data_IF_741952910627
#
_entry.id   IF_741952910627
#
_cell.length_a   1.000
_cell.length_b   1.000
_cell.length_c   1.000
_cell.angle_alpha   90.00
_cell.angle_beta   90.00
_cell.angle_gamma   90.00
#
_symmetry.space_group_name_H-M   'P 1'
#
loop_
_entity.id
_entity.type
_entity.pdbx_description
1 polymer ?
#
# COMPACT_ATOMS: atom_id res chain seq x y z
N UNK A 1 -16.53 9.26 -9.53
CA UNK A 1 -15.44 9.45 -8.63
C UNK A 1 -16.03 9.22 -7.04
N UNK A 2 -17.08 9.84 -6.99
CA UNK A 2 -17.65 9.92 -5.80
C UNK A 2 -17.94 8.06 -5.26
N UNK A 3 -18.27 7.79 -6.36
CA UNK A 3 -18.56 6.16 -5.76
C UNK A 3 -17.31 5.41 -5.31
N UNK A 4 -16.34 5.72 -6.07
CA UNK A 4 -14.92 5.08 -5.15
C UNK A 4 -14.76 5.53 -3.92
N UNK A 5 -14.44 7.49 -3.59
CA UNK A 5 -14.49 7.59 -2.20
C UNK A 5 -15.22 7.03 -1.31
N UNK A 6 -16.62 6.83 -1.65
CA UNK A 6 -17.64 6.49 -1.06
C UNK A 6 -17.57 5.07 -0.24
N UNK A 7 -16.80 4.38 -1.05
CA UNK A 7 -16.67 2.81 -0.93
C UNK A 7 -15.50 2.83 0.12
N UNK A 8 -14.45 3.58 -0.40
CA UNK A 8 -13.75 3.54 0.52
C UNK A 8 -13.40 4.36 1.97
N UNK A 9 -14.37 4.91 1.86
CA UNK A 9 -14.52 5.93 3.24
C UNK A 9 -13.95 4.86 4.23
N UNK A 10 -13.18 5.66 5.84
CA UNK A 10 -12.84 4.85 6.67
C UNK A 10 -11.46 3.63 6.52
N UNK A 11 -11.73 4.08 5.37
CA UNK A 11 -10.60 2.33 4.83
C UNK A 11 -9.26 3.11 4.11
N UNK A 12 -9.32 4.54 4.07
CA UNK A 12 -7.85 4.47 3.66
C UNK A 12 -6.93 5.70 4.88
N UNK A 13 -5.56 5.70 4.07
CA UNK A 13 -4.74 6.60 5.26
C UNK A 13 -3.93 7.68 4.38
N UNK A 14 -3.48 8.78 5.00
CA UNK A 14 -2.98 9.67 4.66
C UNK A 14 -1.98 9.99 5.27
N UNK A 15 -0.39 9.62 4.72
CA UNK A 15 1.08 9.87 5.34
C UNK A 15 1.86 10.50 4.23
N UNK A 16 2.68 10.80 4.89
CA UNK A 16 3.88 11.20 4.06
C UNK A 16 5.17 10.67 3.70
N UNK A 17 5.40 10.94 2.40
CA UNK A 17 7.02 9.93 2.26
C UNK A 17 8.14 11.05 2.82
N UNK A 18 8.93 10.27 3.09
CA UNK A 18 9.98 11.19 2.82
C UNK A 18 11.25 11.57 2.04
N UNK A 19 11.27 11.18 1.16
CA UNK A 19 11.67 11.80 0.48
C UNK A 19 10.61 12.94 -0.99
N UNK A 20 10.13 11.69 -0.87
CA UNK A 20 9.07 12.28 -2.22
C UNK A 20 8.85 11.61 -3.37
N UNK A 21 8.46 11.57 -4.54
CA UNK A 21 7.95 11.70 -5.89
C UNK A 21 7.98 12.87 -6.69
N UNK A 22 9.42 13.22 -7.37
CA UNK A 22 9.50 14.45 -7.97
C UNK A 22 9.25 14.55 -9.11
N UNK A 23 8.13 15.59 -9.53
CA UNK A 23 6.89 15.58 -10.80
C UNK A 23 7.26 16.89 -10.29
N UNK A 24 7.21 17.57 -12.32
CA UNK A 24 6.57 18.93 -12.05
C UNK A 24 7.65 20.20 -11.53
N UNK A 25 8.79 19.77 -11.09
CA UNK A 25 9.86 20.70 -10.32
C UNK A 25 10.10 20.57 -9.01
N UNK A 26 9.03 19.49 -8.56
CA UNK A 26 9.14 19.85 -7.10
C UNK A 26 8.45 18.11 -6.44
N UNK A 27 8.90 17.62 -5.28
CA UNK A 27 9.04 16.56 -4.49
C UNK A 27 7.32 16.23 -3.55
N UNK A 28 6.73 15.72 -4.11
CA UNK A 28 5.87 15.36 -3.79
C UNK A 28 5.48 14.75 -3.05
N UNK A 29 5.51 14.65 -1.56
CA UNK A 29 4.99 13.36 -0.33
C UNK A 29 4.39 13.20 0.35
N UNK A 30 3.00 14.17 0.19
CA UNK A 30 1.92 13.30 0.95
C UNK A 30 1.12 12.24 -0.63
N UNK A 31 0.64 11.45 0.45
CA UNK A 31 0.44 10.09 -0.52
C UNK A 31 -1.16 9.57 0.46
N UNK A 32 -2.18 8.74 -0.56
CA UNK A 32 -3.25 8.54 0.22
C UNK A 32 -3.49 7.09 -0.14
N UNK A 33 -3.52 6.28 0.41
CA UNK A 33 -3.52 4.71 -0.24
C UNK A 33 -5.10 4.15 0.60
N UNK A 34 -5.61 3.44 -0.14
CA UNK A 34 -6.38 2.80 0.39
C UNK A 34 -6.42 1.19 0.67
N UNK A 35 -7.63 0.64 1.01
CA UNK A 35 -7.16 -0.96 1.38
C UNK A 35 -6.56 -1.52 0.49
N UNK A 36 -5.71 -2.85 0.37
CA UNK A 36 -5.44 -3.61 -0.91
C UNK A 36 -6.51 -4.61 -0.87
N UNK A 37 -6.45 -4.90 -2.32
CA UNK A 37 -7.88 -5.69 -2.50
C UNK A 37 -7.29 -7.00 -3.39
N UNK A 38 -8.42 -8.27 -3.29
CA UNK A 38 -7.44 -9.26 -4.50
C UNK A 38 -7.11 -9.36 -5.00
N UNK A 39 -7.76 -8.56 -6.09
CA UNK A 39 -7.79 -8.06 -7.21
C UNK A 39 -6.45 -6.66 -7.65
N UNK A 40 -6.10 -6.01 -7.06
CA UNK A 40 -4.74 -5.69 -6.73
C UNK A 40 -3.73 -6.03 -7.59
N UNK A 41 -3.57 -7.36 -6.48
CA UNK A 41 -2.73 -8.16 -6.61
C UNK A 41 -3.00 -9.02 -8.16
N UNK A 42 -4.35 -9.49 -8.45
CA UNK A 42 -4.49 -10.48 -9.80
C UNK A 42 -3.76 -8.96 -10.86
N UNK A 43 -4.33 -7.72 -10.72
CA UNK A 43 -4.00 -7.47 -11.71
C UNK A 43 -2.19 -6.67 -11.86
N UNK A 44 -1.94 -6.54 -10.83
CA UNK A 44 -0.32 -6.84 -10.89
C UNK A 44 0.52 -7.86 -11.72
N UNK A 45 -0.48 -8.93 -11.45
CA UNK A 45 0.57 -10.37 -11.66
C UNK A 45 0.36 -10.48 -13.61
N UNK A 46 -1.11 -10.24 -13.65
CA UNK A 46 -1.53 -9.74 -15.16
C UNK A 46 -0.57 -8.77 -16.31
N UNK A 47 -0.37 -8.06 -15.49
CA UNK A 47 0.65 -6.76 -16.21
C UNK A 47 2.03 -7.28 -16.06
N UNK A 48 2.80 -7.94 -14.86
CA UNK A 48 4.00 -8.43 -14.75
C UNK A 48 3.96 -10.05 -14.75
N UNK A 49 3.66 -10.91 -15.79
CA UNK A 49 3.74 -12.47 -15.46
C UNK A 49 4.22 -13.22 -15.04
N UNK A 50 5.79 -12.38 -15.66
CA UNK A 50 7.45 -12.92 -15.67
C UNK A 50 8.09 -12.27 -14.33
N UNK A 51 7.33 -10.88 -14.28
CA UNK A 51 8.16 -10.04 -13.20
C UNK A 51 8.79 -10.64 -12.18
N UNK A 52 9.77 -9.43 -11.63
CA UNK A 52 10.42 -9.83 -10.17
C UNK A 52 8.81 -9.83 -9.50
N UNK A 53 9.13 -10.33 -8.54
CA UNK A 53 8.66 -9.97 -7.19
C UNK A 53 8.69 -8.28 -7.03
N UNK A 54 9.22 -7.66 -6.63
CA UNK A 54 9.26 -6.45 -6.66
C UNK A 54 8.48 -5.76 -7.55
N UNK A 55 8.92 -5.88 -8.41
CA UNK A 55 7.79 -5.16 -9.67
C UNK A 55 6.51 -5.56 -9.40
N UNK A 56 6.18 -6.87 -9.14
CA UNK A 56 4.45 -6.62 -8.60
C UNK A 56 3.71 -6.24 -7.45
N UNK A 57 5.13 -6.40 -6.56
CA UNK A 57 4.49 -5.85 -5.32
C UNK A 57 4.88 -3.84 -5.77
N UNK A 58 4.84 -3.43 -6.41
CA UNK A 58 5.14 -1.77 -6.71
C UNK A 58 3.75 -1.74 -7.45
N UNK A 59 3.70 -2.49 -8.28
CA UNK A 59 2.55 -2.61 -9.17
C UNK A 59 1.05 -2.65 -8.07
N UNK A 60 1.13 -3.60 -7.31
CA UNK A 60 -0.21 -3.65 -6.44
C UNK A 60 -0.19 -2.20 -5.75
N UNK A 61 0.98 -1.47 -4.86
CA UNK A 61 1.06 -0.43 -4.23
C UNK A 61 0.41 0.68 -4.78
N UNK A 62 0.66 0.56 -6.55
CA UNK A 62 0.32 1.63 -7.25
C UNK A 62 -1.16 1.54 -7.66
N UNK A 63 -1.69 0.22 -7.54
CA UNK A 63 -3.07 0.20 -7.58
C UNK A 63 -4.01 0.52 -6.75
N UNK A 64 -3.09 0.47 -5.21
CA UNK A 64 -4.02 1.00 -3.88
C UNK A 64 -4.02 2.73 -3.69
N UNK A 65 -2.58 3.05 -4.32
CA UNK A 65 -2.55 4.48 -4.42
C UNK A 65 -3.61 5.59 -4.50
N UNK A 66 -4.40 6.25 -3.71
CA UNK A 66 -5.25 7.49 -4.51
C UNK A 66 -5.02 8.69 -5.13
N UNK A 67 -3.54 9.39 -4.57
CA UNK A 67 -2.87 10.04 -4.56
C UNK A 67 -1.40 10.51 -4.29
N UNK A 68 -0.65 11.36 -4.96
CA UNK A 68 1.21 11.48 -4.53
C UNK A 68 0.45 13.12 -4.46
N UNK A 69 0.68 14.11 -4.10
CA UNK A 69 0.59 15.25 -3.69
C UNK A 69 -0.18 15.48 -4.72
N UNK A 70 -0.01 16.42 -6.17
CA UNK A 70 -0.60 16.66 -6.59
C UNK A 70 -0.10 16.23 -8.22
N UNK A 71 0.31 15.15 -8.20
CA UNK A 71 0.72 14.56 -9.51
C UNK A 71 -0.79 13.99 -10.40
N UNK A 72 -0.73 14.06 -11.04
CA UNK A 72 -2.24 13.40 -11.99
C UNK A 72 -2.44 12.18 -12.09
N UNK A 73 -3.22 11.84 -11.58
CA UNK A 73 -3.42 10.07 -12.05
C UNK A 73 -3.15 9.35 -13.16
N UNK A 74 -3.33 10.24 -14.03
CA UNK A 74 -2.93 9.80 -15.78
C UNK A 74 -1.44 9.34 -15.44
N UNK A 75 -0.46 10.41 -14.90
CA UNK A 75 1.02 10.71 -14.77
C UNK A 75 1.72 9.50 -13.25
N UNK A 76 1.06 8.82 -12.86
CA UNK A 76 0.91 8.36 -11.34
C UNK A 76 1.36 6.79 -11.80
N UNK A 77 2.13 6.74 -12.36
CA UNK A 77 2.28 5.49 -13.31
C UNK A 77 3.30 4.46 -12.16
N UNK A 78 3.09 2.89 -12.60
CA UNK A 78 4.11 2.19 -12.47
C UNK A 78 6.11 2.72 -12.38
N UNK A 79 5.73 3.04 -13.65
CA UNK A 79 6.80 3.42 -14.29
C UNK A 79 7.41 4.75 -13.54
N UNK A 80 7.03 5.43 -13.08
CA UNK A 80 7.14 6.76 -12.70
C UNK A 80 7.37 6.52 -11.01
N UNK A 81 6.97 5.50 -10.62
CA UNK A 81 6.90 4.91 -8.90
C UNK A 81 8.55 4.37 -9.37
N UNK A 82 8.52 3.57 -9.74
CA UNK A 82 9.69 2.48 -10.26
C UNK A 82 11.11 3.62 -10.07
N UNK A 83 10.78 4.63 -11.15
CA UNK A 83 12.20 5.23 -11.00
C UNK A 83 12.48 6.77 -10.06
N UNK A 84 10.78 6.96 -9.26
CA UNK A 84 11.73 8.02 -8.80
C UNK A 84 11.18 7.68 -7.06
N UNK A 85 10.38 6.66 -6.85
CA UNK A 85 10.48 6.21 -5.47
C UNK A 85 11.54 5.71 -4.79
N UNK A 86 12.10 6.12 -3.87
CA UNK A 86 13.09 5.76 -2.84
C UNK A 86 13.14 4.43 -2.37
N UNK A 87 13.90 3.53 -2.14
CA UNK A 87 13.00 2.13 -1.25
C UNK A 87 12.67 2.61 0.17
N UNK A 88 13.58 3.64 1.24
CA UNK A 88 12.88 3.75 2.25
C UNK A 88 11.04 4.61 1.84
N UNK A 89 10.99 5.13 0.94
CA UNK A 89 9.75 5.62 0.29
C UNK A 89 8.99 4.24 0.67
N UNK A 90 9.23 3.65 -0.24
CA UNK A 90 8.13 2.56 -0.72
C UNK A 90 7.92 1.54 0.61
N UNK A 91 8.94 1.97 2.13
CA UNK A 91 8.81 1.13 3.10
C UNK A 91 7.65 2.03 3.91
N UNK A 92 7.32 3.13 3.65
CA UNK A 92 6.70 3.91 4.03
C UNK A 92 5.19 3.42 3.56
N UNK A 93 4.98 3.66 2.61
CA UNK A 93 3.99 2.90 1.94
C UNK A 93 3.33 1.44 2.61
N UNK A 94 4.27 0.70 2.65
CA UNK A 94 4.07 -0.80 2.98
C UNK A 94 3.86 -0.77 4.37
N UNK A 95 4.31 0.43 5.31
CA UNK A 95 3.64 0.17 6.54
C UNK A 95 2.53 1.27 6.80
N UNK A 96 1.76 2.45 5.90
CA UNK A 96 0.69 2.47 5.80
C UNK A 96 -0.11 1.52 5.36
N UNK A 97 0.19 0.57 4.53
CA UNK A 97 -0.62 -0.50 4.05
C UNK A 97 -1.45 -1.37 5.88
N UNK A 98 -0.22 -1.65 6.21
CA UNK A 98 -0.32 -2.48 7.57
C UNK A 98 -1.25 -1.65 8.41
N UNK A 99 -0.85 -0.18 8.54
CA UNK A 99 -1.96 0.60 9.32
C UNK A 99 -3.26 0.23 8.75
N UNK A 100 -3.69 0.37 7.77
CA UNK A 100 -4.83 0.01 7.14
C UNK A 100 -5.20 -1.81 7.22
N UNK A 101 -4.63 -2.10 7.44
CA UNK A 101 -5.16 -3.81 7.63
C UNK A 101 -5.51 -3.88 9.30
N UNK A 102 -4.61 -3.49 9.72
CA UNK A 102 -5.10 -3.50 11.06
C UNK A 102 -6.14 -2.87 11.53
N UNK A 103 -6.50 -1.59 11.08
CA UNK A 103 -7.79 -1.34 11.47
C UNK A 103 -9.37 -2.37 10.60
N UNK A 104 -8.86 -2.66 10.19
CA UNK A 104 -9.68 -3.72 9.52
C UNK A 104 -10.07 -5.08 10.35
N UNK A 105 -9.24 -5.40 11.41
CA UNK A 105 -9.40 -6.64 12.41
C UNK A 105 -10.01 -6.06 13.30
N UNK A 106 -11.12 -6.75 13.84
CA UNK A 106 -11.95 -6.15 14.72
C UNK A 106 -11.35 -7.05 16.25
N UNK A 107 -10.81 -6.13 17.09
CA UNK A 107 -10.51 -6.00 18.19
C UNK A 107 -10.48 -7.70 19.28
N UNK A 108 -11.56 -7.87 18.87
CA UNK A 108 -11.89 -9.74 19.64
C UNK A 108 -11.58 -10.60 18.54
N UNK A 109 -10.93 -10.27 17.41
CA UNK A 109 -9.74 -11.27 16.75
C UNK A 109 -8.70 -10.93 16.96
N UNK A 110 -8.39 -9.85 17.48
CA UNK A 110 -6.98 -10.11 17.78
C UNK A 110 -6.49 -10.33 19.35
N UNK A 111 -7.39 -10.19 19.83
CA UNK A 111 -7.20 -10.79 21.49
C UNK A 111 -7.35 -12.02 21.08
N UNK A 112 -8.00 -12.97 20.17
CA UNK A 112 -7.74 -14.25 20.25
C UNK A 112 -6.31 -14.67 19.68
N UNK A 113 -6.23 -14.41 18.65
CA UNK A 113 -5.09 -14.64 17.80
C UNK A 113 -3.61 -13.83 19.19
N UNK A 114 -4.10 -13.64 19.52
CA UNK A 114 -2.57 -13.02 20.73
C UNK A 114 -2.36 -13.97 21.92
N UNK A 115 -3.73 -14.60 22.10
CA UNK A 115 -3.53 -15.67 23.12
C UNK A 115 -2.31 -17.00 22.09
N UNK A 116 -2.58 -16.70 21.23
CA UNK A 116 -1.62 -18.05 20.43
C UNK A 116 -0.67 -17.74 19.98
N UNK A 117 -0.21 -17.84 19.12
CA UNK A 117 0.21 -17.45 19.13
C UNK A 117 1.43 -17.36 18.56
N UNK A 118 1.30 -17.28 18.19
CA UNK A 118 1.38 -16.92 18.07
C UNK A 118 2.11 -17.05 17.75
N UNK A 119 2.33 -17.18 17.84
CA UNK A 119 2.55 -17.52 17.19
C UNK A 119 2.89 -18.44 16.85
N UNK A 120 3.31 -18.01 16.76
CA UNK A 120 3.63 -18.30 16.87
C UNK A 120 3.67 -17.81 16.54
N UNK A 121 3.93 -18.38 16.26
CA UNK A 121 4.43 -18.37 16.90
C UNK A 121 4.30 -19.20 16.62
N UNK A 122 4.48 -18.87 16.63
CA UNK A 122 5.09 -19.05 17.01
C UNK A 122 4.82 -19.23 16.80
N UNK A 123 5.18 -19.76 16.69
CA UNK A 123 5.46 -20.08 17.27
C UNK A 123 5.73 -20.61 17.01
N UNK A 124 5.32 -20.61 16.19
CA UNK A 124 6.16 -20.75 16.78
C UNK A 124 6.13 -20.61 17.28
N UNK A 125 6.42 -21.01 16.95
CA UNK A 125 6.88 -20.45 17.35
C UNK A 125 6.67 -21.03 17.34
N UNK A 126 7.13 -20.87 17.22
CA UNK A 126 7.24 -21.50 18.11
C UNK A 126 7.31 -21.09 17.95
N UNK A 127 7.40 -20.83 17.04
CA UNK A 127 7.22 -21.33 17.86
C UNK A 127 7.14 -20.75 18.10
#
# INVERSE_FOLDING_TARGET
MNRIEKKWEGLIITKDLGVGVFYAGTFHKSFTLRVGMAGDLIKAQERHPNGPFQLVTLEVYRNQLLAVGDIPAEVLTTELLRESLTESDLALIAAADEELEKKLKPPSEASLTGGASSTSSSDMGTA
#
